data_IF_962025173396
#
_entry.id   IF_962025173396
#
_cell.length_a   1.000
_cell.length_b   1.000
_cell.length_c   1.000
_cell.angle_alpha   90.00
_cell.angle_beta   90.00
_cell.angle_gamma   90.00
#
_symmetry.space_group_name_H-M   'P 1'
#
loop_
_entity.id
_entity.type
_entity.pdbx_description
1 polymer ?
#
# COMPACT_ATOMS: atom_id res chain seq x y z
N UNK A 1 -18.93 15.84 4.67
CA UNK A 1 -19.11 14.87 5.38
C UNK A 1 -18.53 13.08 4.69
N UNK A 2 -17.96 12.36 5.28
CA UNK A 2 -17.35 10.98 4.90
C UNK A 2 -18.48 9.92 4.29
N UNK A 3 -19.79 10.13 4.23
CA UNK A 3 -20.86 9.85 3.43
C UNK A 3 -21.63 10.05 2.40
N UNK A 4 -20.68 11.55 1.86
CA UNK A 4 -20.83 12.22 0.37
C UNK A 4 -19.76 11.69 -0.04
N UNK A 5 -18.92 10.68 0.41
CA UNK A 5 -18.13 10.06 -0.94
C UNK A 5 -18.86 9.60 -1.37
N UNK A 6 -18.71 9.36 -2.67
CA UNK A 6 -19.35 7.83 -3.68
C UNK A 6 -18.60 6.32 -3.37
N UNK A 7 -18.78 5.44 -2.42
CA UNK A 7 -18.19 4.38 -2.82
C UNK A 7 -17.99 3.55 -4.10
N UNK A 8 -18.69 3.82 -5.04
CA UNK A 8 -18.38 3.24 -6.21
C UNK A 8 -17.60 3.77 -7.33
N UNK A 9 -16.77 4.74 -6.77
CA UNK A 9 -15.89 5.70 -6.96
C UNK A 9 -14.46 5.38 -6.42
N UNK A 10 -14.82 4.78 -5.12
CA UNK A 10 -13.79 4.66 -4.28
C UNK A 10 -12.71 3.18 -4.63
N UNK A 11 -10.98 3.58 -4.78
CA UNK A 11 -10.38 2.26 -5.23
C UNK A 11 -9.49 2.47 -4.08
N UNK A 12 -9.90 0.91 -3.34
CA UNK A 12 -9.54 0.88 -2.16
C UNK A 12 -7.20 -0.06 -2.62
N UNK A 13 -6.84 0.64 -2.19
CA UNK A 13 -5.35 0.15 -2.32
C UNK A 13 -4.55 -0.46 -1.29
N UNK A 14 -3.23 -1.08 -1.36
CA UNK A 14 -2.48 -1.37 -0.29
C UNK A 14 -1.01 -2.40 -1.49
N UNK A 15 -0.05 -1.86 -0.89
CA UNK A 15 1.33 -2.33 -1.70
C UNK A 15 2.17 -3.14 -0.94
N UNK A 16 2.92 -4.03 -1.63
CA UNK A 16 3.97 -4.53 -0.60
C UNK A 16 5.08 -4.49 -1.23
N UNK A 17 6.33 -3.88 -0.50
CA UNK A 17 7.48 -3.91 -0.71
C UNK A 17 8.75 -4.16 -0.41
N UNK A 18 10.05 -4.78 -0.62
CA UNK A 18 10.92 -5.61 -0.53
C UNK A 18 12.08 -4.87 -0.72
N UNK A 19 13.62 -5.09 -0.52
CA UNK A 19 14.63 -4.20 -0.03
C UNK A 19 14.70 -4.87 -1.84
N UNK A 20 15.44 -3.55 -2.61
CA UNK A 20 15.90 -4.53 -3.86
C UNK A 20 16.74 -5.05 -4.65
N UNK A 21 17.51 -5.76 -3.44
CA UNK A 21 18.47 -6.86 -2.95
C UNK A 21 18.38 -7.44 -1.94
N UNK A 22 18.95 -8.49 -1.75
CA UNK A 22 18.58 -10.02 -0.79
C UNK A 22 19.21 -9.62 -0.05
N UNK A 23 20.01 -9.30 0.12
CA UNK A 23 21.12 -8.95 1.40
C UNK A 23 21.61 -7.16 1.00
N UNK A 24 22.79 -6.99 2.23
CA UNK A 24 23.78 -5.84 2.19
C UNK A 24 24.67 -6.08 1.20
N UNK A 25 25.18 -7.20 0.96
CA UNK A 25 26.59 -7.60 0.02
C UNK A 25 26.14 -7.70 -1.93
N UNK A 26 24.67 -8.09 -1.28
CA UNK A 26 24.05 -7.84 -3.28
C UNK A 26 23.60 -6.22 -3.82
N UNK A 27 24.47 -5.44 -2.95
CA UNK A 27 24.27 -3.89 -3.30
C UNK A 27 25.62 -3.66 -3.72
N UNK A 28 25.52 -2.73 -4.56
CA UNK A 28 26.86 -1.92 -5.53
C UNK A 28 27.21 -0.84 -4.21
N UNK A 29 28.48 -0.69 -4.43
CA UNK A 29 29.17 0.20 -3.56
C UNK A 29 28.58 1.57 -4.06
N UNK A 30 27.97 2.00 -4.80
CA UNK A 30 27.13 3.39 -4.83
C UNK A 30 25.77 2.94 -3.96
N UNK A 31 25.34 1.84 -4.03
CA UNK A 31 23.70 1.73 -3.53
C UNK A 31 24.12 1.74 -2.07
N UNK A 32 25.03 1.25 -1.45
CA UNK A 32 25.48 0.78 0.09
C UNK A 32 26.08 2.32 0.70
N UNK A 33 27.00 3.01 -0.44
CA UNK A 33 27.44 4.41 0.46
C UNK A 33 25.70 5.44 0.42
N UNK A 34 25.25 5.78 -0.47
CA UNK A 34 24.33 6.64 -0.57
C UNK A 34 23.12 5.85 0.80
N UNK A 35 22.77 4.52 0.76
CA UNK A 35 21.81 4.13 1.76
C UNK A 35 22.22 4.15 3.05
N UNK A 36 23.71 4.44 3.24
CA UNK A 36 24.15 4.67 4.43
C UNK A 36 24.35 6.57 5.03
N UNK A 37 24.76 7.20 4.09
CA UNK A 37 24.13 8.64 3.93
C UNK A 37 22.55 8.77 4.17
N UNK A 38 21.86 8.42 2.95
CA UNK A 38 20.50 8.77 3.65
C UNK A 38 19.83 8.66 4.96
N UNK A 39 19.91 7.41 5.82
CA UNK A 39 19.47 6.43 7.13
C UNK A 39 20.45 7.28 8.26
N UNK A 40 21.51 7.69 7.80
CA UNK A 40 22.37 8.37 8.95
C UNK A 40 21.58 8.33 10.60
N UNK A 41 20.99 9.83 10.37
CA UNK A 41 19.98 10.37 11.23
C UNK A 41 19.05 9.04 11.71
N UNK A 42 18.64 8.42 11.06
CA UNK A 42 17.57 7.18 11.88
C UNK A 42 18.14 6.28 12.41
N UNK A 43 19.42 5.89 11.93
CA UNK A 43 20.21 4.69 12.96
C UNK A 43 20.33 5.53 14.47
N UNK A 44 20.20 4.33 15.17
CA UNK A 44 20.74 4.73 16.44
C UNK A 44 22.50 4.53 16.54
N UNK A 45 23.22 5.02 16.77
CA UNK A 45 24.90 4.96 17.52
C UNK A 45 25.48 3.62 16.62
N UNK A 46 24.71 2.71 17.64
CA UNK A 46 24.99 1.69 17.42
C UNK A 46 24.70 -0.14 16.23
N UNK A 47 23.68 0.91 15.19
CA UNK A 47 23.04 0.19 14.06
C UNK A 47 24.07 0.53 12.79
N UNK A 48 24.86 -0.27 12.31
CA UNK A 48 25.38 -0.14 11.11
C UNK A 48 24.27 0.34 9.93
N UNK A 49 24.94 0.33 9.02
CA UNK A 49 24.11 0.54 7.18
C UNK A 49 23.71 -0.75 7.07
N UNK A 50 24.50 -2.06 7.05
CA UNK A 50 24.30 -2.88 7.01
C UNK A 50 23.04 -3.60 7.46
N UNK A 51 23.38 -3.79 9.13
CA UNK A 51 22.39 -4.10 9.83
C UNK A 51 20.81 -3.20 10.16
N UNK A 52 20.98 -1.75 9.73
CA UNK A 52 19.98 -1.25 8.94
C UNK A 52 19.16 -1.53 7.62
N UNK A 53 19.81 -2.29 7.03
CA UNK A 53 19.29 -2.62 5.43
C UNK A 53 18.19 -3.10 5.05
N UNK A 54 17.82 -4.12 6.15
CA UNK A 54 16.16 -4.65 6.54
C UNK A 54 15.12 -3.62 6.48
N UNK A 55 15.42 -2.59 6.84
CA UNK A 55 14.11 -1.42 6.18
C UNK A 55 14.17 -0.83 5.23
N UNK A 56 15.27 -1.31 3.65
CA UNK A 56 15.34 -0.55 2.76
C UNK A 56 13.61 -0.84 2.04
N UNK A 57 13.26 -2.10 1.90
CA UNK A 57 12.40 -2.11 2.10
C UNK A 57 10.48 -1.32 2.34
N UNK A 58 11.12 0.07 3.33
CA UNK A 58 10.66 0.96 3.48
C UNK A 58 10.78 2.22 3.15
N UNK A 59 11.82 2.17 2.00
CA UNK A 59 12.29 3.70 1.26
C UNK A 59 12.46 3.38 -0.22
N UNK A 60 11.51 4.53 -1.26
CA UNK A 60 11.53 3.67 -2.72
C UNK A 60 12.44 3.98 -3.25
N UNK A 61 13.47 4.61 -2.79
CA UNK A 61 14.73 4.74 -3.71
C UNK A 61 15.53 3.45 -3.58
N UNK A 62 15.56 2.63 -2.48
CA UNK A 62 16.13 1.26 -2.08
C UNK A 62 15.56 -0.14 -2.33
N UNK A 63 14.04 -0.07 -2.25
CA UNK A 63 13.15 -0.93 -2.60
C UNK A 63 12.48 -1.20 -4.10
N UNK A 64 11.51 -2.29 -3.89
CA UNK A 64 10.84 -2.61 -4.88
C UNK A 64 9.58 -2.81 -4.97
N UNK A 65 8.01 -2.60 -5.49
CA UNK A 65 7.01 -3.49 -5.27
C UNK A 65 6.87 -4.31 -5.83
N UNK A 66 6.49 -5.44 -4.93
CA UNK A 66 6.17 -6.81 -5.45
C UNK A 66 4.48 -7.09 -5.26
N UNK A 67 4.07 -6.20 -5.22
CA UNK A 67 2.39 -6.93 -5.23
C UNK A 67 1.44 -5.26 -4.76
N UNK A 68 0.68 -5.28 -5.61
CA UNK A 68 -0.07 -4.11 -5.96
C UNK A 68 -1.96 -4.95 -5.54
N UNK A 69 -2.53 -4.87 -4.45
CA UNK A 69 -3.89 -5.15 -4.13
C UNK A 69 -4.59 -3.60 -4.36
N UNK A 70 -6.34 -3.85 -4.92
CA UNK A 70 -6.76 -2.98 -5.31
C UNK A 70 -8.32 -3.39 -5.19
N UNK A 71 -9.29 -2.94 -4.54
CA UNK A 71 -10.10 -3.39 -4.06
C UNK A 71 -11.12 -2.42 -4.67
N UNK A 72 -12.94 -2.62 -5.08
CA UNK A 72 -13.38 -1.50 -5.89
C UNK A 72 -15.00 -2.54 -5.23
N UNK A 73 -15.96 -1.66 -5.16
CA UNK A 73 -17.28 -1.97 -4.50
C UNK A 73 -17.98 -2.24 -5.94
N UNK A 74 -18.86 -3.39 -6.27
CA UNK A 74 -19.66 -3.42 -7.21
C UNK A 74 -20.81 -3.11 -6.69
N UNK A 75 -22.00 -3.30 -7.91
CA UNK A 75 -23.48 -2.53 -7.65
C UNK A 75 -24.19 -3.72 -6.50
N UNK A 76 -23.56 -4.88 -6.40
CA UNK A 76 -24.13 -5.51 -5.31
C UNK A 76 -23.67 -5.59 -4.31
N UNK A 77 -23.36 -4.37 -3.70
CA UNK A 77 -21.99 -4.27 -2.15
C UNK A 77 -21.49 -5.07 -1.96
N UNK A 78 -20.59 -5.92 -3.11
CA UNK A 78 -19.55 -7.27 -3.31
C UNK A 78 -17.97 -6.44 -3.55
N UNK A 79 -17.04 -6.67 -2.79
CA UNK A 79 -15.83 -5.91 -3.01
C UNK A 79 -15.14 -6.91 -3.90
N UNK A 80 -14.92 -6.04 -5.04
CA UNK A 80 -13.97 -6.78 -6.48
C UNK A 80 -12.58 -6.58 -5.77
N UNK A 81 -11.71 -7.93 -5.57
CA UNK A 81 -9.96 -7.57 -5.35
C UNK A 81 -9.38 -8.01 -6.29
N UNK A 82 -8.50 -7.40 -6.62
CA UNK A 82 -7.64 -7.83 -7.90
C UNK A 82 -6.08 -7.71 -7.65
N UNK A 83 -5.14 -8.26 -7.54
CA UNK A 83 -3.76 -8.27 -7.18
C UNK A 83 -2.75 -7.99 -8.70
N UNK A 84 -1.74 -7.20 -8.36
CA UNK A 84 -0.88 -7.22 -9.66
C UNK A 84 0.28 -7.32 -8.72
N UNK A 85 1.17 -8.82 -9.01
CA UNK A 85 2.29 -9.22 -8.46
C UNK A 85 3.22 -9.84 -9.44
N UNK A 86 4.58 -9.77 -8.70
CA UNK A 86 5.88 -10.13 -10.03
C UNK A 86 7.07 -9.90 -9.28
N UNK A 87 8.02 -10.34 -10.10
CA UNK A 87 9.32 -10.10 -9.57
C UNK A 87 9.78 -8.81 -10.71
N UNK A 88 8.86 -8.83 -11.97
CA UNK A 88 9.11 -7.81 -13.09
C UNK A 88 8.16 -6.49 -12.36
N UNK A 89 8.84 -5.54 -11.78
CA UNK A 89 8.08 -4.78 -11.06
C UNK A 89 7.57 -3.25 -12.67
N UNK A 90 8.75 -3.25 -13.74
CA UNK A 90 8.28 -2.82 -14.37
C UNK A 90 6.97 -2.93 -14.97
N UNK A 91 6.67 -4.46 -15.54
CA UNK A 91 5.59 -5.04 -15.96
C UNK A 91 4.75 -4.71 -15.25
N UNK A 92 4.82 -4.75 -13.72
CA UNK A 92 3.74 -4.82 -12.78
C UNK A 92 3.11 -3.45 -12.87
N UNK A 93 4.35 -2.60 -12.37
CA UNK A 93 3.41 -0.97 -12.90
C UNK A 93 2.76 -1.26 -14.07
N UNK A 94 3.26 -1.51 -15.47
CA UNK A 94 2.32 -1.34 -16.49
C UNK A 94 1.04 -1.29 -16.09
N UNK A 95 1.07 -2.71 -16.14
CA UNK A 95 -0.27 -3.76 -15.83
C UNK A 95 -1.45 -2.79 -14.72
N UNK A 96 -0.56 -2.53 -13.84
CA UNK A 96 -1.40 -1.46 -12.80
C UNK A 96 -1.88 -0.27 -13.57
N UNK A 97 -0.71 0.34 -13.90
CA UNK A 97 -1.06 1.56 -14.50
C UNK A 97 -2.60 1.56 -15.71
N UNK A 98 -2.56 0.74 -16.92
CA UNK A 98 -3.28 0.33 -17.49
C UNK A 98 -4.68 0.16 -16.66
N UNK A 99 -5.18 0.56 -15.87
CA UNK A 99 -6.17 0.47 -15.54
C UNK A 99 -6.65 1.20 -15.24
N UNK A 100 -6.23 2.59 -14.86
CA UNK A 100 -6.66 3.99 -15.15
C UNK A 100 -6.73 4.21 -16.62
N UNK A 101 -6.96 3.59 -17.90
CA UNK A 101 -7.52 3.87 -18.88
C UNK A 101 -9.23 3.83 -19.14
N UNK A 102 -9.45 2.81 -18.07
CA UNK A 102 -10.88 2.73 -17.88
C UNK A 102 -11.83 3.68 -17.62
N UNK A 103 -12.84 4.23 -18.20
CA UNK A 103 -13.43 5.20 -18.06
C UNK A 103 -14.63 5.12 -16.61
N UNK A 104 -14.22 3.73 -15.74
CA UNK A 104 -14.87 3.52 -14.45
C UNK A 104 -14.14 4.53 -13.70
N UNK A 105 -12.81 4.81 -13.96
CA UNK A 105 -11.24 5.04 -13.14
C UNK A 105 -11.43 6.67 -13.44
N UNK A 106 -11.92 7.31 -14.01
CA UNK A 106 -11.50 8.53 -14.63
C UNK A 106 -11.99 9.68 -13.13
N UNK A 107 -12.62 9.34 -12.69
CA UNK A 107 -13.11 10.33 -11.01
C UNK A 107 -12.64 9.74 -10.37
N UNK A 108 -11.62 8.05 -10.23
CA UNK A 108 -11.33 7.98 -8.94
C UNK A 108 -10.76 8.38 -7.66
N UNK A 109 -11.24 7.45 -6.55
CA UNK A 109 -10.75 8.69 -5.58
C UNK A 109 -10.05 7.07 -5.14
N UNK A 110 -8.62 7.68 -4.68
CA UNK A 110 -7.71 6.34 -4.11
C UNK A 110 -7.71 6.42 -2.44
N UNK A 111 -7.66 4.97 -1.78
CA UNK A 111 -8.22 5.34 -0.24
C UNK A 111 -7.11 3.91 0.00
N UNK A 112 -6.22 4.27 0.87
CA UNK A 112 -5.60 3.68 1.98
C UNK A 112 -5.47 3.82 3.03
N UNK A 113 -4.45 3.04 4.03
CA UNK A 113 -4.44 3.33 5.45
C UNK A 113 -3.02 3.97 5.37
N UNK A 114 -2.71 4.97 5.78
CA UNK A 114 -1.22 5.96 5.67
C UNK A 114 -0.97 5.44 4.52
N UNK A 115 -1.33 5.92 3.61
CA UNK A 115 -1.00 5.82 2.10
C UNK A 115 -1.00 7.34 1.33
N UNK A 116 -1.18 8.31 1.97
CA UNK A 116 -0.49 9.77 2.12
C UNK A 116 0.73 9.76 2.18
N UNK A 117 1.36 9.10 3.36
CA UNK A 117 2.74 9.17 3.61
C UNK A 117 3.62 8.15 3.71
N UNK A 118 2.86 7.00 2.36
CA UNK A 118 3.50 5.64 1.90
C UNK A 118 3.31 4.82 0.39
N UNK A 119 1.94 5.01 0.23
CA UNK A 119 1.51 3.79 -0.78
C UNK A 119 1.61 4.66 -2.49
N UNK A 120 0.72 5.88 -1.95
CA UNK A 120 0.56 7.32 -3.32
C UNK A 120 1.97 7.60 -3.35
N UNK A 121 3.04 8.16 -2.61
CA UNK A 121 4.38 9.08 -3.41
C UNK A 121 5.26 7.78 -3.53
N UNK A 122 4.69 6.36 -3.16
CA UNK A 122 5.78 5.34 -2.96
C UNK A 122 5.86 4.77 -5.13
N UNK A 123 4.60 4.40 -5.37
CA UNK A 123 3.92 3.89 -6.20
C UNK A 123 4.43 5.22 -7.27
N UNK A 124 4.40 6.48 -7.14
CA UNK A 124 4.49 7.68 -7.75
C UNK A 124 6.16 7.57 -8.22
N UNK A 125 7.02 7.63 -6.92
CA UNK A 125 8.41 7.66 -7.42
C UNK A 125 8.75 5.72 -8.16
N UNK A 126 8.33 5.20 -7.89
CA UNK A 126 8.42 3.44 -8.57
C UNK A 126 7.98 3.16 -9.88
N UNK A 127 6.97 4.35 -10.58
CA UNK A 127 6.95 4.72 -11.67
C UNK A 127 8.16 5.30 -11.93
N UNK A 128 8.27 6.79 -11.84
CA UNK A 128 9.35 7.20 -12.15
C UNK A 128 11.00 6.38 -12.36
N UNK A 129 11.17 6.27 -11.34
CA UNK A 129 12.87 5.20 -10.94
C UNK A 129 12.27 3.70 -12.12
N UNK A 130 11.34 3.78 -12.60
CA UNK A 130 10.93 2.35 -13.78
C UNK A 130 11.08 3.34 -15.13
N UNK A 131 11.28 4.26 -15.45
CA UNK A 131 11.18 5.49 -16.46
C UNK A 131 9.57 5.27 -17.06
N UNK A 132 8.70 5.50 -16.41
CA UNK A 132 7.16 5.15 -16.27
C UNK A 132 6.58 6.63 -15.80
N UNK A 133 5.44 7.26 -16.76
CA UNK A 133 5.24 8.24 -15.75
C UNK A 133 3.73 7.66 -15.07
N UNK A 134 3.83 8.37 -14.17
CA UNK A 134 2.53 7.82 -12.73
C UNK A 134 1.43 8.13 -13.50
N UNK A 135 0.08 7.30 -13.09
CA UNK A 135 -1.15 7.45 -14.00
C UNK A 135 -1.38 8.63 -12.91
N UNK A 136 -2.71 9.65 -13.76
CA UNK A 136 -3.18 10.82 -12.81
C UNK A 136 -3.35 10.65 -11.87
N UNK A 137 -3.94 10.11 -11.00
CA UNK A 137 -4.52 10.34 -9.49
C UNK A 137 -3.35 10.17 -8.97
N UNK A 138 -1.78 9.16 -9.39
CA UNK A 138 -0.64 9.71 -8.77
C UNK A 138 0.05 11.05 -8.78
N UNK A 139 -0.39 12.07 -9.72
CA UNK A 139 0.10 12.97 -10.22
C UNK A 139 0.24 14.02 -9.19
N UNK A 140 0.35 14.55 -8.19
CA UNK A 140 -0.04 16.17 -7.18
C UNK A 140 0.55 17.10 -7.32
N UNK A 141 1.45 17.23 -8.19
CA UNK A 141 1.97 18.31 -8.09
C UNK A 141 1.23 19.45 -8.83
N UNK A 142 1.53 20.84 -7.92
CA UNK A 142 0.55 21.70 -8.46
C UNK A 142 -1.31 21.66 -8.01
N UNK A 143 -1.56 20.58 -7.41
CA UNK A 143 -2.62 20.06 -6.85
C UNK A 143 -3.18 20.79 -5.74
N UNK A 144 -4.15 21.69 -5.60
CA UNK A 144 -4.68 22.22 -3.93
C UNK A 144 -5.27 21.13 -3.24
N UNK A 145 -5.19 21.18 -1.76
CA UNK A 145 -5.67 20.26 -0.99
C UNK A 145 -6.69 19.42 -1.16
N UNK A 146 -7.69 20.38 -1.42
CA UNK A 146 -8.94 19.95 -1.93
C UNK A 146 -9.24 19.20 -3.61
N UNK A 147 -8.58 18.97 -4.56
CA UNK A 147 -8.01 18.59 -5.36
C UNK A 147 -7.34 17.58 -5.66
N UNK A 148 -6.85 16.84 -4.36
CA UNK A 148 -6.35 15.65 -4.05
C UNK A 148 -7.27 14.47 -4.23
N UNK A 149 -7.47 13.22 -5.37
CA UNK A 149 -8.54 12.49 -5.21
C UNK A 149 -7.89 11.42 -4.02
N UNK A 150 -6.78 11.78 -2.93
CA UNK A 150 -7.07 10.47 -2.04
C UNK A 150 -7.34 10.82 -0.31
N UNK A 151 -8.08 9.37 0.17
CA UNK A 151 -8.60 9.21 0.73
C UNK A 151 -7.18 8.72 1.95
N UNK A 152 -7.20 8.39 3.37
CA UNK A 152 -6.41 8.00 4.37
C UNK A 152 -7.15 7.86 5.16
N UNK A 153 -7.17 6.34 5.63
CA UNK A 153 -8.64 6.23 6.85
C UNK A 153 -7.22 6.75 8.14
N UNK A 154 -6.16 6.26 8.37
CA UNK A 154 -5.44 6.73 9.42
C UNK A 154 -5.16 8.49 9.66
N UNK A 155 -5.44 9.15 8.53
CA UNK A 155 -5.55 10.90 8.95
C UNK A 155 -7.43 10.79 9.05
N UNK A 156 -8.32 10.42 8.38
CA UNK A 156 -9.96 10.30 8.78
C UNK A 156 -9.53 10.08 10.23
N UNK A 157 -9.15 8.99 11.15
CA UNK A 157 -9.15 8.76 12.83
C UNK A 157 -8.29 10.00 13.42
N UNK A 158 -7.71 10.89 12.57
CA UNK A 158 -7.08 11.88 13.72
C UNK A 158 -8.11 13.16 14.23
N UNK A 159 -8.68 13.02 13.45
CA UNK A 159 -9.66 14.27 13.83
C UNK A 159 -9.32 15.81 14.00
N UNK A 160 -7.85 15.97 13.74
CA UNK A 160 -6.74 16.96 13.96
C UNK A 160 -6.35 16.45 15.32
N UNK A 161 -6.03 15.66 15.83
CA UNK A 161 -4.67 15.03 16.54
C UNK A 161 -3.67 14.24 15.57
N UNK A 162 -2.92 15.16 15.48
CA UNK A 162 -1.69 14.96 14.89
C UNK A 162 -0.55 13.86 15.57
N UNK A 163 -0.69 13.36 16.69
CA UNK A 163 -0.63 12.46 17.59
C UNK A 163 -0.84 11.06 17.45
N UNK A 164 -2.33 10.91 16.81
CA UNK A 164 -2.84 9.49 16.87
C UNK A 164 -2.40 8.88 15.68
N UNK A 165 -0.52 7.84 15.74
CA UNK A 165 -0.93 7.11 14.83
C UNK A 165 -1.36 5.59 15.40
N UNK A 166 -2.37 5.32 14.08
CA UNK A 166 -2.94 4.19 14.60
C UNK A 166 -2.82 2.77 13.39
N UNK A 167 -2.58 1.69 13.53
CA UNK A 167 -2.19 0.19 12.58
C UNK A 167 -3.84 0.51 12.55
N UNK A 168 -3.87 -0.23 10.54
CA UNK A 168 -4.71 -1.15 10.58
C UNK A 168 -5.45 -2.17 11.48
N UNK A 169 -4.46 -2.81 11.91
CA UNK A 169 -5.18 -4.18 12.51
C UNK A 169 -5.38 -3.29 13.71
N UNK A 170 -4.96 -2.69 14.71
CA UNK A 170 -5.66 -2.03 15.59
C UNK A 170 -6.85 -1.20 15.53
N UNK A 171 -7.16 -0.52 14.07
CA UNK A 171 -8.19 0.18 13.91
C UNK A 171 -9.18 -0.93 14.09
N UNK A 172 -8.85 -2.15 12.92
CA UNK A 172 -9.97 -2.92 12.36
C UNK A 172 -10.14 -3.69 14.13
N UNK A 173 -9.30 -4.20 15.22
CA UNK A 173 -9.78 -4.17 16.72
C UNK A 173 -10.88 -3.44 16.75
N UNK A 174 -10.78 -2.52 16.99
CA UNK A 174 -11.58 -1.11 17.81
C UNK A 174 -12.87 -1.40 16.74
N UNK A 175 -13.39 -1.35 15.41
CA UNK A 175 -14.17 -1.68 14.98
C UNK A 175 -14.92 -2.97 15.23
N UNK A 176 -14.42 -3.94 15.54
CA UNK A 176 -15.05 -5.39 15.89
C UNK A 176 -14.67 -5.81 14.62
N UNK A 177 -14.02 -5.56 13.37
CA UNK A 177 -14.11 -6.02 12.29
C UNK A 177 -13.24 -7.46 11.96
N UNK A 178 -13.47 -8.85 11.56
CA UNK A 178 -12.85 -9.78 11.94
C UNK A 178 -11.84 -9.76 11.05
N UNK A 179 -10.50 -9.52 11.49
CA UNK A 179 -9.59 -10.16 10.80
C UNK A 179 -9.00 -11.45 11.07
N UNK A 180 -8.49 -12.05 9.66
CA UNK A 180 -7.85 -13.70 10.14
C UNK A 180 -6.51 -13.53 11.19
N UNK A 181 -6.63 -14.68 11.90
CA UNK A 181 -5.10 -14.60 12.76
C UNK A 181 -4.34 -14.71 11.39
N UNK A 182 -3.86 -13.80 10.93
CA UNK A 182 -2.67 -14.03 9.73
C UNK A 182 -1.26 -13.87 10.73
N UNK A 183 -0.62 -14.97 10.19
CA UNK A 183 0.87 -15.40 10.95
C UNK A 183 2.32 -14.74 10.05
N UNK A 184 1.75 -13.53 9.49
CA UNK A 184 2.47 -12.23 8.73
C UNK A 184 2.23 -11.08 9.06
N UNK A 185 3.38 -10.56 9.45
CA UNK A 185 2.96 -8.65 9.26
C UNK A 185 3.65 -8.21 8.27
N UNK A 186 3.86 -6.81 8.01
CA UNK A 186 4.77 -6.20 7.25
C UNK A 186 6.13 -6.70 6.98
N UNK A 187 6.90 -6.52 8.47
CA UNK A 187 8.23 -6.88 8.23
C UNK A 187 8.47 -8.32 7.83
N UNK A 188 7.63 -9.40 8.07
CA UNK A 188 7.84 -10.42 7.36
C UNK A 188 7.86 -10.77 5.65
N UNK A 189 7.78 -9.41 5.26
CA UNK A 189 7.33 -9.65 3.86
C UNK A 189 8.88 -9.78 2.87
N UNK A 190 9.75 -8.80 3.22
CA UNK A 190 11.62 -9.32 3.05
C UNK A 190 11.60 -10.86 2.75
N UNK A 191 11.10 -11.20 3.89
CA UNK A 191 11.92 -12.84 4.32
C UNK A 191 11.01 -13.51 3.25
N UNK A 192 9.71 -13.57 3.14
CA UNK A 192 8.82 -14.25 2.60
C UNK A 192 9.23 -14.13 1.09
N UNK A 193 9.39 -13.40 0.59
CA UNK A 193 10.19 -12.68 -0.92
C UNK A 193 11.44 -13.44 -1.04
N UNK A 194 12.24 -13.52 -0.52
CA UNK A 194 13.52 -13.56 -0.77
C UNK A 194 14.23 -15.41 -0.28
N UNK A 195 13.54 -15.39 0.74
CA UNK A 195 14.54 -17.06 1.40
C UNK A 195 12.94 -17.83 1.00
N UNK A 196 11.77 -17.31 1.58
CA UNK A 196 10.67 -18.58 1.44
C UNK A 196 10.27 -19.14 0.19
N UNK A 197 10.64 -17.74 -1.35
CA UNK A 197 9.96 -17.76 -2.14
C UNK A 197 8.53 -17.69 -2.47
N UNK A 198 7.61 -17.53 -1.45
CA UNK A 198 6.31 -17.48 -1.45
C UNK A 198 5.35 -16.32 -2.06
N UNK A 199 5.57 -15.62 -3.06
CA UNK A 199 4.82 -14.24 -3.69
C UNK A 199 3.44 -14.41 -3.45
N UNK A 200 2.45 -15.92 -3.73
CA UNK A 200 1.45 -15.75 -3.35
C UNK A 200 0.37 -15.73 -2.07
N UNK A 201 1.53 -16.28 -1.04
CA UNK A 201 1.07 -15.76 0.51
C UNK A 201 1.26 -14.34 0.89
N UNK A 202 2.16 -13.57 0.34
CA UNK A 202 2.35 -12.04 -0.10
C UNK A 202 1.31 -11.03 -0.54
N UNK A 203 0.78 -11.72 -1.80
CA UNK A 203 -0.47 -11.45 -2.19
C UNK A 203 -1.72 -11.77 -1.66
N UNK A 204 -2.19 -13.07 -0.84
CA UNK A 204 -3.22 -13.20 -0.39
C UNK A 204 -2.70 -12.21 1.22
N UNK A 205 -2.09 -11.97 2.02
CA UNK A 205 -1.99 -11.10 2.88
C UNK A 205 -2.53 -9.39 2.39
N UNK A 206 -1.63 -9.08 1.57
CA UNK A 206 -2.13 -7.68 0.44
C UNK A 206 -4.24 -7.69 -0.12
N UNK A 207 -4.40 -8.92 -0.04
CA UNK A 207 -5.57 -8.67 -0.10
C UNK A 207 -6.67 -8.82 1.24
N UNK A 208 -5.96 -9.26 2.29
CA UNK A 208 -6.94 -9.26 2.89
C UNK A 208 -7.03 -8.09 3.69
N UNK A 209 -5.29 -6.87 3.93
CA UNK A 209 -5.11 -5.67 4.48
C UNK A 209 -6.17 -4.95 3.13
N UNK A 210 -6.20 -4.94 2.10
CA UNK A 210 -7.45 -4.31 0.96
C UNK A 210 -8.84 -4.55 1.77
N UNK A 211 -9.63 -5.41 1.76
CA UNK A 211 -10.90 -6.20 2.54
C UNK A 211 -10.81 -5.46 3.86
N UNK A 212 -9.76 -5.38 4.92
CA UNK A 212 -9.90 -4.62 5.80
C UNK A 212 -10.08 -3.36 6.07
N UNK A 213 -9.51 -2.56 5.05
CA UNK A 213 -8.88 -1.56 4.72
C UNK A 213 -10.53 -0.70 4.22
N UNK A 214 -11.47 -1.65 3.28
CA UNK A 214 -12.76 -0.83 2.90
C UNK A 214 -13.59 -1.32 4.16
N UNK A 215 -12.89 -2.16 4.81
CA UNK A 215 -14.38 -2.76 6.06
C UNK A 215 -13.77 -1.29 7.44
N UNK A 216 -13.02 -1.04 7.28
CA UNK A 216 -12.44 0.39 8.35
C UNK A 216 -13.37 1.56 7.82
N UNK A 217 -12.68 1.84 6.39
CA UNK A 217 -13.59 2.97 5.23
C UNK A 217 -15.34 2.69 5.86
N UNK A 218 -16.17 1.91 5.44
CA UNK A 218 -17.48 1.57 6.03
C UNK A 218 -17.37 1.93 7.69
N UNK A 219 -16.70 1.00 8.03
CA UNK A 219 -17.03 1.69 9.64
C UNK A 219 -17.32 3.12 10.06
N UNK A 220 -16.23 3.85 9.73
CA UNK A 220 -15.93 5.08 9.98
C UNK A 220 -17.29 6.24 9.22
N UNK A 221 -18.04 5.58 8.13
CA UNK A 221 -19.40 5.75 7.66
C UNK A 221 -20.29 5.61 8.53
N UNK A 222 -20.03 4.42 9.33
CA UNK A 222 -21.16 3.91 10.28
C UNK A 222 -22.21 2.67 9.35
N UNK A 223 -21.43 2.67 8.52
CA UNK A 223 -22.14 1.46 7.37
C UNK A 223 -21.67 0.42 8.05
N UNK A 224 -22.63 -1.12 7.42
CA UNK A 224 -22.35 -2.40 7.93
C UNK A 224 -21.13 -3.16 7.15
N UNK A 225 -20.59 -3.92 7.54
CA UNK A 225 -19.48 -4.40 6.87
C UNK A 225 -20.14 -5.59 5.32
N UNK A 226 -18.73 -5.32 4.49
CA UNK A 226 -18.84 -6.47 3.54
C UNK A 226 -19.20 -7.42 3.64
N UNK A 227 -19.89 -8.00 3.09
CA UNK A 227 -20.14 -9.50 3.12
C UNK A 227 -19.48 -10.78 2.05
N UNK A 228 -18.44 -11.08 3.15
CA UNK A 228 -17.91 -12.15 2.10
C UNK A 228 -18.61 -12.94 1.45
N UNK A 229 -19.12 -13.06 0.10
CA UNK A 229 -19.74 -13.80 -0.63
C UNK A 229 -18.89 -15.56 -0.92
N UNK A 230 -19.09 -15.80 0.01
CA UNK A 230 -18.22 -17.76 0.14
C UNK A 230 -19.53 -18.45 -0.61
N UNK A 231 -19.29 -18.00 -2.25
CA UNK A 231 -19.61 -19.14 -2.63
C UNK A 231 -19.58 -18.91 -4.41
N UNK A 232 -18.41 -20.03 -4.56
CA UNK A 232 -18.14 -20.65 -5.40
C UNK A 232 -18.81 -22.14 -5.67
N UNK A 233 -19.49 -21.81 -6.95
CA UNK A 233 -20.30 -23.16 -7.38
C UNK A 233 -19.05 -23.32 -8.29
#
# INVERSE_FOLDING_TARGET
MIQNIPLERVLFLDIETVPQAASWDDLSETDQHLWDKKTKFQRKEEISAEEFYDRAGIMAEFGKIICITIGMLEKNETLKIKSFSGHDEKKLLQEFGEIFNSPRLHNVILCAHNGKEFDFPWIARRYLINGIQPPAPFQLFGKKPWEVPHIDTMELWKFGDYKSFVSLELLAHVFGIPTPKDDIDGSMVSSIYYIEKDLQRIVDYCEKDVLTLANIFRRMRQEDLLKRNINLD
#
